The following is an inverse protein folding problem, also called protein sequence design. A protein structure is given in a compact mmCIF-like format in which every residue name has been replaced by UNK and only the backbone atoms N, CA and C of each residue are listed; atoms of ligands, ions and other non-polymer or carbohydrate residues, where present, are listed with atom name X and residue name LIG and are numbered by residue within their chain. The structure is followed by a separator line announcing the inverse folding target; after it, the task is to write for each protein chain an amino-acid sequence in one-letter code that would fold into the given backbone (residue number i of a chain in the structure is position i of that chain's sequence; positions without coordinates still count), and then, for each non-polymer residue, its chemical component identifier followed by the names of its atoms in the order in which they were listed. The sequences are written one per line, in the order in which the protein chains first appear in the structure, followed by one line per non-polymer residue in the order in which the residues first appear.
data_IF_196452698368
#
_entry.id   IF_196452698368
#
_cell.length_a   1.000
_cell.length_b   1.000
_cell.length_c   1.000
_cell.angle_alpha   90.00
_cell.angle_beta   90.00
_cell.angle_gamma   90.00
#
_symmetry.space_group_name_H-M   'P 1'
#
loop_
_entity.id
_entity.type
_entity.pdbx_description
1 polymer ?
#
# COMPACT_ATOMS: atom_id res chain seq x y z
N UNK A 1 22.53 -0.88 -0.35
CA UNK A 1 22.25 -1.72 -1.24
C UNK A 1 20.56 -2.11 -0.95
N UNK A 2 19.73 -0.86 -2.15
CA UNK A 2 18.26 -0.98 -1.79
C UNK A 2 17.94 -2.96 -1.85
N UNK A 3 16.76 -3.12 -1.51
CA UNK A 3 15.62 -4.32 -1.61
C UNK A 3 15.33 -4.73 -2.68
N UNK A 4 15.53 -5.66 -3.46
CA UNK A 4 14.59 -6.42 -4.45
C UNK A 4 13.33 -5.84 -4.25
N UNK A 5 12.37 -5.86 -3.33
CA UNK A 5 10.99 -5.64 -3.14
C UNK A 5 10.67 -3.94 -3.47
N UNK A 6 11.91 -3.17 -2.36
CA UNK A 6 11.62 -1.82 -2.60
C UNK A 6 11.77 -1.30 -3.92
N UNK A 7 12.50 -1.85 -4.56
CA UNK A 7 12.98 -1.20 -5.92
C UNK A 7 11.67 -1.34 -6.42
N UNK A 8 10.98 -2.92 -6.41
CA UNK A 8 9.37 -3.34 -7.39
C UNK A 8 8.50 -2.45 -6.81
N UNK A 9 8.31 -1.82 -5.69
CA UNK A 9 7.21 -1.53 -4.78
C UNK A 9 7.23 0.09 -5.06
N UNK A 10 8.44 0.88 -5.80
CA UNK A 10 8.57 2.03 -6.41
C UNK A 10 7.96 1.95 -7.40
N UNK A 11 8.79 1.14 -8.46
CA UNK A 11 8.24 1.12 -9.51
C UNK A 11 7.01 0.97 -10.02
N UNK A 12 6.06 -0.06 -9.07
CA UNK A 12 4.95 -0.07 -8.91
C UNK A 12 3.84 1.42 -9.10
N UNK A 13 4.48 1.95 -7.68
CA UNK A 13 4.15 3.50 -7.29
C UNK A 13 4.07 4.35 -8.70
N UNK A 14 5.44 3.98 -9.42
CA UNK A 14 5.67 5.41 -10.50
C UNK A 14 4.92 5.05 -11.36
N UNK A 15 4.61 3.60 -11.94
CA UNK A 15 3.76 2.91 -12.52
C UNK A 15 2.04 3.69 -12.71
N UNK A 16 1.95 4.01 -11.49
CA UNK A 16 0.31 3.91 -11.42
C UNK A 16 0.28 5.67 -10.97
N UNK A 17 1.21 6.01 -10.99
CA UNK A 17 0.94 7.75 -10.17
C UNK A 17 1.01 7.78 -9.11
N UNK A 18 1.05 6.90 -7.76
CA UNK A 18 0.98 7.46 -6.58
C UNK A 18 2.71 7.77 -6.04
N UNK A 19 2.21 8.07 -4.97
CA UNK A 19 3.05 8.71 -4.08
C UNK A 19 4.53 7.74 -4.37
N UNK A 20 5.91 8.16 -3.58
CA UNK A 20 6.86 6.97 -3.42
C UNK A 20 6.22 6.65 -2.27
N UNK A 21 6.81 4.93 -1.86
CA UNK A 21 6.74 4.21 -0.78
C UNK A 21 7.28 5.20 0.57
N UNK A 22 6.72 5.38 1.70
CA UNK A 22 7.48 6.05 2.92
C UNK A 22 7.53 4.66 3.62
N UNK A 23 9.04 4.39 4.17
CA UNK A 23 9.51 3.19 5.22
C UNK A 23 9.77 4.35 6.57
N UNK A 24 9.33 3.31 7.80
CA UNK A 24 9.64 4.03 9.41
C UNK A 24 10.02 2.48 9.50
N UNK A 25 11.20 2.45 10.08
CA UNK A 25 11.76 1.37 10.38
C UNK A 25 11.38 1.95 12.30
N UNK A 26 11.56 0.23 13.38
CA UNK A 26 11.28 0.29 14.23
C UNK A 26 11.95 -0.58 15.60
N UNK A 27 13.04 -0.03 16.06
CA UNK A 27 14.03 -0.97 17.17
C UNK A 27 13.51 -1.53 18.34
N UNK A 28 13.69 -2.51 18.04
CA UNK A 28 12.97 -3.27 19.84
C UNK A 28 14.41 -3.86 20.14
N UNK A 29 14.51 -4.17 21.31
CA UNK A 29 14.88 -5.81 22.05
C UNK A 29 14.75 -6.73 21.64
N UNK A 30 13.63 -7.16 20.64
CA UNK A 30 12.90 -8.44 19.83
C UNK A 30 13.64 -8.42 18.51
N UNK A 31 13.68 -7.35 18.02
CA UNK A 31 14.43 -7.14 16.73
C UNK A 31 14.17 -5.92 16.02
N UNK A 32 14.14 -5.81 14.60
CA UNK A 32 13.60 -5.05 13.58
C UNK A 32 11.93 -4.83 13.13
N UNK A 33 11.12 -4.08 13.40
CA UNK A 33 9.68 -4.24 12.43
C UNK A 33 10.07 -2.97 11.95
N UNK A 34 9.20 -2.96 10.34
CA UNK A 34 9.29 -1.95 9.73
C UNK A 34 7.96 -1.67 8.86
N UNK A 35 6.93 -0.39 9.25
CA UNK A 35 5.87 0.07 8.64
C UNK A 35 6.00 0.56 7.11
N UNK A 36 5.31 0.23 5.99
CA UNK A 36 5.80 0.92 4.47
C UNK A 36 4.38 1.29 4.28
N UNK A 37 3.92 3.16 4.10
CA UNK A 37 2.73 3.34 3.51
C UNK A 37 3.06 3.41 2.14
N UNK A 38 2.00 2.65 1.20
CA UNK A 38 1.54 2.72 -0.24
C UNK A 38 -0.07 3.23 -0.41
N UNK A 39 0.44 4.46 -1.40
CA UNK A 39 -1.37 4.81 -1.34
C UNK A 39 -2.22 4.98 -0.80
N UNK A 40 -1.86 5.37 1.02
CA UNK A 40 -2.53 5.65 1.60
C UNK A 40 -2.86 4.56 2.51
N UNK A 41 -2.13 3.35 2.84
CA UNK A 41 -2.75 2.03 2.88
C UNK A 41 -0.98 1.72 3.95
N UNK A 42 -1.30 1.22 4.94
CA UNK A 42 -0.09 0.98 6.14
C UNK A 42 0.07 -0.49 5.73
N UNK A 43 1.52 -1.08 5.90
CA UNK A 43 1.67 -2.69 5.80
C UNK A 43 2.72 -2.77 7.01
N UNK A 44 2.90 -3.17 7.84
CA UNK A 44 3.46 -3.68 9.04
C UNK A 44 4.09 -4.99 8.92
N UNK A 45 5.44 -5.35 8.84
CA UNK A 45 5.77 -6.81 9.54
C UNK A 45 5.48 -7.40 10.51
N UNK A 46 4.97 -8.76 10.30
CA UNK A 46 3.99 -9.34 11.22
C UNK A 46 5.17 -9.84 12.53
N UNK A 47 6.48 -10.22 12.34
CA UNK A 47 7.46 -10.50 12.83
C UNK A 47 9.03 -9.39 13.09
N UNK A 48 9.96 -9.91 13.90
CA UNK A 48 11.03 -8.80 13.95
C UNK A 48 11.64 -9.57 13.50
N UNK A 49 12.54 -8.59 12.65
CA UNK A 49 13.90 -9.14 11.68
C UNK A 49 15.24 -8.55 12.58
N UNK A 50 16.24 -9.40 12.02
CA UNK A 50 17.59 -9.65 12.39
C UNK A 50 17.99 -8.19 12.13
N UNK A 51 17.59 -7.51 11.12
CA UNK A 51 18.23 -5.60 11.14
C UNK A 51 16.99 -5.02 10.27
N UNK A 52 17.21 -3.52 10.10
CA UNK A 52 16.46 -2.51 9.64
C UNK A 52 16.43 -3.32 8.08
N UNK A 53 17.75 -3.29 7.06
CA UNK A 53 17.14 -4.08 5.85
C UNK A 53 16.39 -5.34 5.65
N UNK A 54 16.19 -5.94 6.63
CA UNK A 54 15.59 -7.23 6.09
C UNK A 54 13.64 -6.65 6.78
N UNK A 55 13.76 -5.76 7.47
CA UNK A 55 12.45 -5.71 7.84
C UNK A 55 12.05 -4.72 6.88
N UNK A 56 11.93 -4.03 6.17
CA UNK A 56 12.16 -2.82 5.17
C UNK A 56 11.76 -3.87 3.81
N UNK A 57 12.77 -5.09 3.66
CA UNK A 57 12.30 -5.50 2.12
C UNK A 57 11.53 -6.52 2.84
N UNK A 58 10.97 -6.89 3.74
CA UNK A 58 9.97 -7.67 4.04
C UNK A 58 8.43 -7.42 3.71
N UNK A 59 8.71 -5.95 4.76
CA UNK A 59 7.48 -4.96 4.84
C UNK A 59 7.31 -4.57 2.98
N UNK A 60 8.46 -4.52 2.25
CA UNK A 60 8.20 -4.07 0.92
C UNK A 60 7.83 -4.91 0.57
N UNK A 61 7.78 -6.70 0.24
CA UNK A 61 7.43 -7.58 -0.08
C UNK A 61 6.09 -7.75 -0.20
N UNK A 62 5.16 -7.16 1.47
CA UNK A 62 4.31 -7.41 1.98
C UNK A 62 3.38 -6.39 0.72
N UNK A 63 3.53 -4.85 0.98
CA UNK A 63 2.90 -4.21 -0.01
C UNK A 63 2.49 -4.61 -1.58
N UNK A 64 3.89 -4.48 -1.70
CA UNK A 64 3.77 -5.52 -3.25
C UNK A 64 3.10 -6.18 -3.55
N UNK A 65 3.19 -7.37 -2.88
CA UNK A 65 2.43 -8.18 -3.24
C UNK A 65 0.47 -7.97 -2.84
N UNK A 66 0.40 -7.02 -2.32
CA UNK A 66 -1.30 -6.90 -1.89
C UNK A 66 -1.13 -5.51 -3.15
N UNK A 67 -0.61 -4.87 -3.30
CA UNK A 67 -0.69 -3.78 -4.01
C UNK A 67 -0.80 -4.11 -5.43
N UNK A 68 -0.07 -4.77 -5.78
CA UNK A 68 0.09 -5.04 -7.26
C UNK A 68 -1.16 -5.96 -8.07
N UNK A 69 -1.98 -6.34 -7.17
CA UNK A 69 -3.38 -7.00 -7.59
C UNK A 69 -4.69 -5.87 -7.36
N UNK A 70 -3.94 -4.80 -6.55
CA UNK A 70 -4.51 -3.39 -6.73
C UNK A 70 -5.23 -2.84 -8.24
N UNK A 71 -6.76 -3.15 -8.43
CA UNK A 71 -7.29 -2.66 -9.76
C UNK A 71 -7.40 -0.88 -9.58
N UNK A 72 -6.82 -0.20 -10.66
CA UNK A 72 -6.84 1.46 -10.45
C UNK A 72 -8.30 2.08 -10.69
N UNK A 73 -9.55 0.84 -10.67
CA UNK A 73 -10.44 1.62 -10.28
C UNK A 73 -11.21 1.14 -8.74
N UNK A 74 -9.73 0.85 -8.15
CA UNK A 74 -10.96 0.49 -6.37
C UNK A 74 -11.44 -1.06 -6.42
N UNK A 75 -11.71 -1.26 -7.51
CA UNK A 75 -12.17 -3.03 -7.60
C UNK A 75 -11.72 -3.78 -6.70
N UNK A 76 -12.13 -4.17 -5.79
CA UNK A 76 -12.43 -5.75 -5.51
C UNK A 76 -12.83 -6.11 -6.73
N UNK A 77 -11.74 -7.50 -7.01
CA UNK A 77 -12.16 -8.29 -7.89
C UNK A 77 -13.40 -9.08 -7.33
N UNK A 78 -14.49 -8.85 -7.71
CA UNK A 78 -16.26 -9.61 -7.25
C UNK A 78 -15.42 -10.87 -8.61
N UNK A 79 -15.38 -12.12 -8.20
CA UNK A 79 -15.12 -12.97 -8.41
C UNK A 79 -16.31 -13.74 -9.28
N UNK A 80 -17.66 -12.89 -9.31
CA UNK A 80 -19.05 -13.25 -10.04
C UNK A 80 -19.63 -11.93 -10.36
N UNK A 81 -18.81 -11.26 -10.89
CA UNK A 81 -19.71 -10.28 -11.85
C UNK A 81 -20.55 -9.15 -11.21
N UNK A 82 -20.91 -8.82 -9.74
CA UNK A 82 -21.94 -8.05 -8.96
C UNK A 82 -21.00 -6.99 -9.03
N UNK A 83 -20.76 -5.68 -9.31
CA UNK A 83 -20.59 -4.07 -8.85
C UNK A 83 -21.38 -4.27 -7.34
N UNK A 84 -20.57 -4.20 -6.22
CA UNK A 84 -20.59 -3.53 -5.02
C UNK A 84 -19.73 -2.58 -4.99
N UNK A 85 -19.99 -1.34 -4.19
CA UNK A 85 -19.34 -0.13 -4.03
C UNK A 85 -19.97 0.89 -4.47
N UNK A 86 -20.59 1.67 -4.56
CA UNK A 86 -20.83 3.22 -5.16
C UNK A 86 -19.65 3.91 -4.25
N UNK A 87 -19.03 5.28 -4.78
CA UNK A 87 -18.27 5.91 -3.90
C UNK A 87 -18.87 6.53 -3.01
N UNK A 88 -18.28 6.32 -1.73
CA UNK A 88 -18.82 7.46 -0.30
C UNK A 88 -18.12 9.29 -0.94
N UNK A 89 -18.94 10.19 -1.63
CA UNK A 89 -19.07 10.97 -1.34
C UNK A 89 -19.88 11.62 -1.09
N UNK A 90 -20.48 12.07 -0.37
CA UNK A 90 -21.59 12.98 0.17
C UNK A 90 -20.64 14.31 0.40
N UNK A 91 -20.99 15.12 -0.69
CA UNK A 91 -21.10 16.42 -0.29
C UNK A 91 -22.46 16.64 -1.22
N UNK A 92 -23.55 17.08 -0.48
CA UNK A 92 -24.69 17.59 -0.99
C UNK A 92 -24.72 18.91 -1.32
N UNK A 93 -25.37 19.21 -2.69
CA UNK A 93 -25.80 20.48 -3.44
C UNK A 93 -26.39 19.88 -4.36
N UNK A 94 -27.74 19.80 -4.56
CA UNK A 94 -28.49 20.18 -5.59
C UNK A 94 -28.95 21.45 -5.79
N UNK A 95 -28.72 21.81 -6.93
CA UNK A 95 -29.64 22.10 -8.49
C UNK A 95 -30.46 23.64 -7.74
N UNK A 96 -30.47 24.97 -8.50
CA UNK A 96 -31.13 25.56 -9.12
C UNK A 96 -30.45 26.53 -10.02
N UNK A 97 -31.44 26.13 -11.27
CA UNK A 97 -30.96 26.79 -12.35
C UNK A 97 -32.93 28.32 -12.22
N UNK A 98 -32.39 29.45 -12.69
CA UNK A 98 -33.40 30.20 -13.02
C UNK A 98 -32.67 30.72 -14.49
#
# INVERSE_FOLDING_TARGET
MGGFYMAYLESLCRRRGWRDPLYETYRSPSGFTCLVLVNGRKYQTDLAYESDGLAQENAAMRAFMVCRNFSINGGMLARNGVVQGLPANESSGRHMRW
#
